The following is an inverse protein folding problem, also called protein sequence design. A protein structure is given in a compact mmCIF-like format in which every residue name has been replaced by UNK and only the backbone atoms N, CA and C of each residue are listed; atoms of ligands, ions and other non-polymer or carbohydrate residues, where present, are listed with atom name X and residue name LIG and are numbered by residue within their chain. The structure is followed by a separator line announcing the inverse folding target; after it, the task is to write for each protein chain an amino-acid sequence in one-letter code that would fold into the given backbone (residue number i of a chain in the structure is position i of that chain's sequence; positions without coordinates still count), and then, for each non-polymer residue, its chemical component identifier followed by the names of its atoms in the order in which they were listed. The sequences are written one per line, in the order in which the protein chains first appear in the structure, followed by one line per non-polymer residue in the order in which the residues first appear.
data_IF_112884015464
#
_entry.id   IF_112884015464
#
_cell.length_a   1.000
_cell.length_b   1.000
_cell.length_c   1.000
_cell.angle_alpha   90.00
_cell.angle_beta   90.00
_cell.angle_gamma   90.00
#
_symmetry.space_group_name_H-M   'P 1'
#
loop_
_entity.id
_entity.type
_entity.pdbx_description
1 polymer ?
#
# COMPACT_ATOMS: atom_id res chain seq x y z
N UNK A 1 -24.39 1.89 -17.25
CA UNK A 1 -23.20 2.84 -16.91
C UNK A 1 -22.39 2.80 -15.91
N UNK A 2 -23.06 2.99 -14.30
CA UNK A 2 -22.14 3.34 -13.33
C UNK A 2 -20.84 1.63 -13.25
N UNK A 3 -21.65 0.26 -13.43
CA UNK A 3 -20.87 -0.99 -13.41
C UNK A 3 -19.83 -0.97 -14.11
N UNK A 4 -19.83 -0.41 -15.42
CA UNK A 4 -18.83 -0.44 -16.56
C UNK A 4 -18.08 0.90 -16.46
N UNK A 5 -18.03 1.60 -15.71
CA UNK A 5 -17.35 2.63 -15.09
C UNK A 5 -16.43 2.30 -13.93
N UNK A 6 -16.90 1.33 -13.53
CA UNK A 6 -16.42 0.86 -11.93
C UNK A 6 -15.39 -0.07 -12.49
N UNK A 7 -16.10 -1.25 -13.52
CA UNK A 7 -14.86 -2.61 -13.65
C UNK A 7 -13.67 -1.30 -14.88
N UNK A 8 -14.11 0.17 -15.86
CA UNK A 8 -12.62 0.79 -16.20
C UNK A 8 -12.10 1.38 -15.44
N UNK A 9 -12.32 1.63 -14.32
CA UNK A 9 -11.25 2.46 -13.27
C UNK A 9 -10.61 1.84 -12.81
N UNK A 10 -11.04 -0.11 -12.41
CA UNK A 10 -10.29 -0.24 -11.99
C UNK A 10 -9.22 -1.26 -13.11
N UNK A 11 -9.06 -1.38 -14.12
CA UNK A 11 -8.80 -1.93 -15.25
C UNK A 11 -7.56 -0.45 -15.89
N UNK A 12 -7.54 0.73 -15.38
CA UNK A 12 -7.01 1.70 -15.71
C UNK A 12 -5.61 1.76 -14.38
N UNK A 13 -6.21 1.41 -13.51
CA UNK A 13 -5.25 1.31 -11.95
C UNK A 13 -4.56 0.23 -12.05
N UNK A 14 -5.33 -1.06 -13.06
CA UNK A 14 -4.28 -1.96 -12.91
C UNK A 14 -3.12 -1.85 -14.10
N UNK A 15 -3.87 -1.72 -15.12
CA UNK A 15 -2.81 -1.98 -16.26
C UNK A 15 -2.39 -0.39 -17.00
N UNK A 16 -3.15 0.95 -16.58
CA UNK A 16 -2.96 2.51 -17.59
C UNK A 16 -1.53 2.43 -17.37
N UNK A 17 -0.52 2.41 -16.15
CA UNK A 17 0.75 2.97 -16.20
C UNK A 17 1.40 1.89 -17.47
N UNK A 18 1.16 0.45 -17.59
CA UNK A 18 1.50 -0.38 -18.63
C UNK A 18 1.35 -0.29 -20.15
N UNK A 19 0.39 0.22 -19.89
CA UNK A 19 -0.15 0.95 -21.50
C UNK A 19 0.86 1.95 -21.87
N UNK A 20 0.95 3.10 -20.90
CA UNK A 20 1.89 4.55 -21.31
C UNK A 20 3.21 3.63 -21.13
N UNK A 21 4.00 3.03 -20.60
CA UNK A 21 5.44 2.53 -20.44
C UNK A 21 5.45 1.71 -22.02
N UNK A 22 4.52 1.26 -22.50
CA UNK A 22 4.60 0.25 -24.20
C UNK A 22 4.18 1.29 -25.03
N UNK A 23 3.78 2.21 -24.66
CA UNK A 23 3.25 3.45 -25.72
C UNK A 23 1.91 3.24 -26.42
N UNK A 24 1.39 1.98 -25.74
CA UNK A 24 -0.69 1.98 -26.49
C UNK A 24 -1.06 2.92 -26.07
N UNK A 25 -0.92 3.98 -24.99
CA UNK A 25 -1.73 5.43 -24.46
C UNK A 25 -0.66 5.94 -24.76
N UNK A 26 -1.10 7.83 -25.22
CA UNK A 26 -0.71 8.57 -24.92
C UNK A 26 -0.84 9.48 -23.58
N UNK A 27 0.78 9.74 -22.88
CA UNK A 27 0.53 9.86 -21.38
C UNK A 27 -0.37 11.11 -21.04
N UNK A 28 -1.31 12.07 -21.68
CA UNK A 28 -2.40 13.07 -21.64
C UNK A 28 -3.60 11.70 -20.70
N UNK A 29 -3.49 10.59 -20.90
CA UNK A 29 -4.66 9.82 -20.66
C UNK A 29 -4.08 9.41 -19.69
N UNK A 30 -3.24 9.50 -18.75
CA UNK A 30 -2.69 8.86 -17.56
C UNK A 30 -3.74 9.72 -16.57
N UNK A 31 -4.57 10.69 -17.02
CA UNK A 31 -5.64 11.80 -16.36
C UNK A 31 -6.83 11.20 -16.21
N UNK A 32 -7.21 9.75 -17.64
CA UNK A 32 -8.10 9.52 -17.35
C UNK A 32 -8.79 8.66 -15.97
N UNK A 33 -7.83 8.00 -15.60
CA UNK A 33 -8.28 7.00 -14.55
C UNK A 33 -9.01 8.29 -13.22
N UNK A 34 -8.66 9.45 -13.03
CA UNK A 34 -8.58 9.99 -12.18
C UNK A 34 -10.18 11.07 -12.68
N UNK A 35 -10.58 11.29 -13.98
CA UNK A 35 -11.90 11.96 -14.08
C UNK A 35 -12.60 10.34 -14.31
N UNK A 36 -12.53 9.27 -14.63
CA UNK A 36 -12.89 7.93 -14.23
C UNK A 36 -13.94 7.99 -12.91
N UNK A 37 -12.65 8.16 -11.83
CA UNK A 37 -12.86 8.10 -10.45
C UNK A 37 -13.85 9.45 -10.15
N UNK A 38 -13.78 10.94 -10.60
CA UNK A 38 -14.46 11.70 -10.36
C UNK A 38 -16.14 11.53 -10.78
N UNK A 39 -16.08 11.11 -11.85
CA UNK A 39 -17.48 10.48 -12.66
C UNK A 39 -17.94 9.87 -11.66
N UNK A 40 -17.28 8.62 -11.52
CA UNK A 40 -18.37 7.55 -10.69
C UNK A 40 -18.39 8.27 -9.25
N UNK A 41 -17.95 9.02 -9.08
CA UNK A 41 -17.87 10.24 -7.54
C UNK A 41 -19.60 10.56 -7.57
N UNK A 42 -19.72 11.90 -8.52
CA UNK A 42 -20.52 12.72 -9.30
C UNK A 42 -21.73 11.64 -8.98
N UNK A 43 -21.89 10.52 -10.41
CA UNK A 43 -22.97 9.94 -10.12
C UNK A 43 -23.55 8.88 -9.26
N UNK A 44 -22.46 8.36 -7.98
CA UNK A 44 -22.65 8.23 -6.48
C UNK A 44 -23.84 8.90 -5.94
N UNK A 45 -23.20 9.76 -5.78
CA UNK A 45 -23.30 11.41 -4.99
C UNK A 45 -25.10 11.82 -5.63
N UNK A 46 -25.06 12.34 -6.87
CA UNK A 46 -25.95 12.72 -7.55
C UNK A 46 -27.01 11.59 -7.27
N UNK A 47 -26.88 9.91 -7.81
CA UNK A 47 -28.19 9.38 -7.44
C UNK A 47 -28.43 9.25 -6.14
N UNK A 48 -27.74 9.21 -4.89
CA UNK A 48 -28.30 9.30 -3.76
C UNK A 48 -29.51 10.60 -3.64
N UNK A 49 -28.95 11.92 -4.04
CA UNK A 49 -29.68 12.93 -3.69
C UNK A 49 -31.21 12.47 -4.57
N UNK A 50 -30.75 12.91 -6.08
CA UNK A 50 -32.17 12.08 -6.58
C UNK A 50 -33.08 11.17 -5.75
N UNK A 51 -32.81 10.44 -5.19
CA UNK A 51 -33.96 9.27 -4.48
C UNK A 51 -34.26 9.59 -2.86
N UNK A 52 -33.96 11.21 -2.36
CA UNK A 52 -33.50 11.92 -0.96
C UNK A 52 -33.00 11.03 0.01
N UNK A 53 -32.17 10.55 -0.35
CA UNK A 53 -31.07 9.94 0.73
C UNK A 53 -30.38 10.75 0.95
N UNK A 54 -29.54 10.61 1.68
CA UNK A 54 -28.30 11.32 2.78
C UNK A 54 -27.02 11.02 1.81
N UNK A 55 -26.09 11.66 1.15
CA UNK A 55 -24.14 10.70 0.95
C UNK A 55 -24.20 10.19 2.18
N UNK A 56 -23.51 9.46 1.69
CA UNK A 56 -22.23 8.90 3.14
C UNK A 56 -21.12 9.94 3.02
N UNK A 57 -20.59 10.20 4.46
CA UNK A 57 -19.17 11.27 4.18
C UNK A 57 -18.03 10.53 5.31
N UNK A 58 -17.91 9.30 5.24
CA UNK A 58 -17.32 8.27 6.20
C UNK A 58 -15.77 8.93 6.15
N UNK A 59 -15.02 8.68 7.31
CA UNK A 59 -13.46 9.51 7.49
C UNK A 59 -13.66 11.05 7.13
N UNK A 60 -14.52 11.80 6.39
CA UNK A 60 -14.56 12.86 5.99
C UNK A 60 -14.17 13.94 7.26
N UNK A 61 -14.01 13.42 8.19
CA UNK A 61 -13.09 14.89 9.27
C UNK A 61 -11.65 14.30 9.45
N UNK A 62 -11.08 13.17 9.25
CA UNK A 62 -9.82 12.64 8.87
C UNK A 62 -8.93 13.51 7.72
N UNK A 63 -10.25 13.49 6.47
CA UNK A 63 -9.60 14.07 5.65
C UNK A 63 -10.21 15.49 5.52
N UNK A 64 -11.21 16.24 5.80
CA UNK A 64 -10.47 17.55 6.84
C UNK A 64 -9.68 17.97 7.28
N UNK A 65 -8.74 17.36 8.40
CA UNK A 65 -7.61 17.63 8.81
C UNK A 65 -6.55 17.84 8.02
N UNK A 66 -6.72 16.45 6.59
CA UNK A 66 -5.67 17.10 5.89
C UNK A 66 -5.24 18.15 5.37
N UNK A 67 -6.93 18.34 5.11
CA UNK A 67 -6.90 19.54 3.86
C UNK A 67 -6.51 20.89 4.79
N UNK A 68 -7.01 20.59 6.08
CA UNK A 68 -6.73 21.92 7.27
C UNK A 68 -5.13 21.54 7.19
N UNK A 69 -4.03 20.50 7.50
CA UNK A 69 -2.91 20.79 7.63
C UNK A 69 -2.29 21.37 5.88
N UNK A 70 -2.77 20.66 5.05
CA UNK A 70 -2.20 21.23 4.00
C UNK A 70 -2.37 22.86 3.85
N UNK A 71 -3.60 23.11 4.23
CA UNK A 71 -3.88 25.13 4.14
C UNK A 71 -3.31 25.53 4.74
N UNK A 72 -2.92 25.31 6.27
CA UNK A 72 -1.67 26.06 6.83
C UNK A 72 -0.37 25.54 6.47
N UNK A 73 0.03 24.51 6.03
CA UNK A 73 1.18 24.46 5.26
C UNK A 73 1.01 25.58 4.22
N UNK A 74 0.29 25.46 3.17
CA UNK A 74 0.44 26.17 2.47
C UNK A 74 0.44 28.10 2.68
N UNK A 75 -0.30 28.30 3.68
CA UNK A 75 0.24 29.44 4.10
C UNK A 75 1.12 29.99 4.89
N UNK A 76 2.13 28.74 5.53
CA UNK A 76 3.24 29.20 6.45
C UNK A 76 4.42 29.20 5.05
N UNK A 77 4.19 28.70 4.25
CA UNK A 77 5.02 28.02 3.34
C UNK A 77 4.99 29.13 1.94
N UNK A 78 3.77 29.94 2.20
CA UNK A 78 3.53 31.08 0.93
C UNK A 78 3.22 30.23 -0.64
N UNK A 79 2.82 28.76 -0.66
CA UNK A 79 3.20 27.59 -1.74
C UNK A 79 1.85 28.33 -2.62
N UNK A 80 2.18 27.90 -3.66
CA UNK A 80 1.22 28.81 -4.48
C UNK A 80 0.22 27.45 -4.95
N UNK A 81 -1.04 28.29 -4.78
CA UNK A 81 -2.62 27.44 -4.49
C UNK A 81 -2.94 25.98 -5.71
N UNK A 82 -2.58 26.32 -7.11
CA UNK A 82 -2.17 25.59 -8.05
C UNK A 82 -1.64 24.15 -7.86
N UNK A 83 -0.38 24.65 -7.17
CA UNK A 83 0.31 23.45 -6.91
C UNK A 83 0.40 22.40 -5.78
N UNK A 84 -0.47 23.20 -4.61
CA UNK A 84 -0.64 22.75 -3.45
C UNK A 84 -2.13 21.53 -4.10
N UNK A 85 -2.76 21.99 -5.14
CA UNK A 85 -3.95 21.37 -5.33
C UNK A 85 -3.75 19.61 -6.01
N UNK A 86 -2.21 20.63 -6.87
CA UNK A 86 -1.92 19.23 -7.79
C UNK A 86 -1.42 18.19 -6.87
N UNK A 87 -0.44 18.36 -5.53
CA UNK A 87 0.04 17.53 -4.65
C UNK A 87 -0.88 17.02 -4.22
N UNK A 88 -1.82 17.52 -3.50
CA UNK A 88 -3.05 16.84 -2.90
C UNK A 88 -3.64 15.91 -3.85
N UNK A 89 -4.22 16.34 -5.14
CA UNK A 89 -4.90 15.14 -6.02
C UNK A 89 -4.52 13.80 -5.49
N UNK A 90 -3.26 13.42 -5.77
CA UNK A 90 -2.97 11.75 -5.34
C UNK A 90 -3.79 11.32 -4.43
N UNK A 91 -4.21 11.89 -3.55
CA UNK A 91 -4.95 11.37 -2.12
C UNK A 91 -6.05 11.85 -2.63
N UNK A 92 -7.13 12.62 -2.80
CA UNK A 92 -7.82 12.89 -3.24
C UNK A 92 -8.53 12.28 -4.23
N UNK A 93 -8.29 11.40 -5.39
CA UNK A 93 -8.82 10.80 -6.16
C UNK A 93 -9.19 9.26 -5.77
N UNK A 94 -8.74 8.90 -4.85
CA UNK A 94 -8.94 7.66 -4.31
C UNK A 94 -9.74 7.47 -2.83
N UNK A 95 -9.70 8.84 -2.61
CA UNK A 95 -10.61 9.16 -1.61
C UNK A 95 -11.95 9.12 -2.36
N UNK A 96 -11.99 9.98 -3.08
CA UNK A 96 -13.52 10.04 -4.11
C UNK A 96 -13.66 8.34 -4.41
N UNK A 97 -12.53 7.85 -5.12
CA UNK A 97 -13.30 6.37 -5.19
C UNK A 97 -13.70 5.27 -3.87
N UNK A 98 -13.08 5.88 -2.63
CA UNK A 98 -13.59 5.15 -1.62
C UNK A 98 -15.22 5.68 -1.17
N UNK A 99 -15.78 6.98 -1.44
CA UNK A 99 -16.91 7.61 -1.03
C UNK A 99 -17.65 7.37 -2.27
N UNK A 100 -17.13 7.20 -3.44
CA UNK A 100 -18.12 7.10 -4.69
C UNK A 100 -18.81 5.10 -4.22
N UNK A 101 -17.58 4.56 -4.09
CA UNK A 101 -17.83 2.98 -3.81
C UNK A 101 -18.75 2.89 -2.09
N UNK A 102 -18.83 3.56 -1.43
CA UNK A 102 -19.56 3.18 -0.24
C UNK A 102 -20.90 3.93 -0.32
N UNK A 103 -21.35 4.86 -1.66
CA UNK A 103 -22.66 5.47 -1.69
C UNK A 103 -22.76 4.72 -3.37
N UNK A 104 -22.12 3.88 -3.83
CA UNK A 104 -23.22 3.09 -4.60
C UNK A 104 -23.77 1.55 -3.98
N UNK A 105 -25.18 1.68 -4.27
CA UNK A 105 -25.79 0.22 -3.66
C UNK A 105 -24.99 -0.78 -4.00
N UNK A 106 -23.94 -1.33 -4.32
CA UNK A 106 -23.45 -2.34 -4.65
C UNK A 106 -23.72 -4.17 -4.29
N UNK A 107 -24.48 -4.14 -4.50
CA UNK A 107 -24.80 -5.70 -4.02
C UNK A 107 -23.80 -6.49 -3.93
N UNK A 108 -24.24 -7.59 -3.03
CA UNK A 108 -23.19 -8.54 -2.23
C UNK A 108 -22.74 -9.47 -4.05
N UNK A 109 -23.31 -9.97 -4.69
CA UNK A 109 -23.68 -10.72 -5.69
C UNK A 109 -22.03 -9.70 -6.26
N UNK A 110 -22.65 -8.94 -6.82
CA UNK A 110 -21.50 -8.08 -7.64
C UNK A 110 -20.00 -7.91 -6.41
N UNK A 111 -20.13 -7.16 -5.93
CA UNK A 111 -18.67 -7.32 -4.56
C UNK A 111 -18.46 -8.82 -4.68
N UNK A 112 -19.18 -9.86 -4.71
CA UNK A 112 -17.80 -11.02 -5.37
C UNK A 112 -17.41 -11.75 -6.13
N UNK A 113 -18.72 -11.60 -7.00
CA UNK A 113 -17.93 -11.11 -8.39
C UNK A 113 -16.77 -10.31 -9.06
N UNK A 114 -16.80 -9.26 -8.28
CA UNK A 114 -15.75 -7.94 -8.69
C UNK A 114 -14.20 -8.72 -7.90
N UNK A 115 -14.26 -9.22 -6.48
CA UNK A 115 -13.47 -9.42 -5.85
C UNK A 115 -12.63 -11.14 -6.80
N UNK A 116 -13.21 -11.87 -7.52
CA UNK A 116 -13.14 -13.24 -7.90
C UNK A 116 -12.46 -12.76 -9.43
N UNK A 117 -12.35 -11.35 -10.20
CA UNK A 117 -12.32 -11.09 -11.34
C UNK A 117 -10.87 -10.28 -10.98
N UNK A 118 -11.08 -9.64 -9.67
CA UNK A 118 -9.53 -9.26 -8.97
C UNK A 118 -8.87 -10.32 -8.63
N UNK A 119 -9.25 -11.14 -7.90
CA UNK A 119 -8.23 -12.64 -7.97
C UNK A 119 -7.46 -12.97 -9.26
N UNK A 120 -8.92 -13.07 -9.95
CA UNK A 120 -7.77 -13.44 -11.37
C UNK A 120 -6.89 -12.76 -12.75
N UNK A 121 -6.99 -11.34 -12.40
CA UNK A 121 -6.05 -10.33 -12.82
C UNK A 121 -5.01 -10.42 -11.75
N UNK A 122 -5.26 -10.33 -10.57
CA UNK A 122 -4.42 -10.51 -9.48
C UNK A 122 -2.94 -11.50 -10.00
N UNK A 123 -3.81 -13.10 -9.51
CA UNK A 123 -3.18 -14.64 -9.61
C UNK A 123 -2.57 -14.57 -11.15
N UNK A 124 -3.21 -14.09 -12.25
CA UNK A 124 -2.23 -13.54 -13.50
C UNK A 124 -1.19 -13.54 -14.12
N UNK A 125 -0.62 -12.78 -12.75
CA UNK A 125 0.73 -11.78 -12.68
C UNK A 125 1.88 -13.04 -12.11
N UNK A 126 1.86 -13.74 -12.04
CA UNK A 126 2.32 -15.12 -11.29
C UNK A 126 3.05 -15.94 -12.59
N UNK A 127 1.75 -16.03 -14.02
CA UNK A 127 2.60 -16.48 -15.27
C UNK A 127 3.77 -15.18 -15.62
N UNK A 128 3.11 -14.54 -15.57
CA UNK A 128 4.23 -13.03 -16.26
C UNK A 128 5.61 -13.06 -15.08
N UNK A 129 5.40 -12.98 -14.14
CA UNK A 129 6.81 -13.21 -12.93
C UNK A 129 7.06 -14.50 -13.28
N UNK A 130 6.94 -15.61 -13.85
CA UNK A 130 8.05 -16.63 -14.26
C UNK A 130 8.30 -16.43 -15.26
N UNK A 131 7.85 -15.91 -16.53
CA UNK A 131 8.22 -15.70 -17.36
C UNK A 131 9.46 -14.89 -17.85
N UNK A 132 9.31 -13.39 -17.04
CA UNK A 132 10.08 -12.79 -17.01
C UNK A 132 11.06 -13.02 -16.18
N UNK A 133 11.16 -13.87 -15.38
CA UNK A 133 12.18 -14.69 -14.47
C UNK A 133 13.01 -15.55 -15.04
N UNK A 134 11.96 -16.48 -16.08
CA UNK A 134 13.15 -17.20 -17.08
C UNK A 134 13.54 -16.45 -18.09
N UNK A 135 13.54 -15.42 -18.43
CA UNK A 135 14.07 -14.53 -19.41
C UNK A 135 15.19 -13.95 -18.82
N UNK A 136 14.98 -13.03 -17.55
CA UNK A 136 15.84 -11.81 -16.70
C UNK A 136 16.80 -12.36 -15.53
N UNK A 137 16.51 -13.84 -15.46
CA UNK A 137 16.57 -14.13 -13.85
C UNK A 137 16.18 -13.22 -12.76
N UNK A 138 16.63 -13.63 -11.48
CA UNK A 138 16.10 -12.17 -10.06
C UNK A 138 16.94 -11.10 -10.35
N UNK A 139 15.44 -10.29 -10.43
CA UNK A 139 16.37 -8.82 -10.87
C UNK A 139 14.46 -7.89 -10.46
N UNK A 140 15.21 -6.84 -9.81
CA UNK A 140 14.32 -5.97 -9.28
C UNK A 140 13.26 -5.48 -10.13
N UNK A 141 13.47 -5.55 -12.15
CA UNK A 141 12.35 -5.79 -13.14
C UNK A 141 11.73 -6.64 -13.27
N UNK A 142 12.07 -8.23 -12.37
CA UNK A 142 11.52 -8.93 -12.40
C UNK A 142 9.84 -9.14 -11.94
N UNK A 143 9.44 -8.30 -12.11
CA UNK A 143 7.90 -7.91 -12.00
C UNK A 143 6.63 -8.36 -12.43
N UNK A 144 5.46 -8.05 -12.15
CA UNK A 144 4.03 -8.57 -13.24
C UNK A 144 3.51 -7.32 -13.93
N UNK A 145 2.96 -7.00 -14.90
CA UNK A 145 2.75 -6.62 -15.56
C UNK A 145 2.07 -5.02 -15.65
N UNK A 146 2.16 -4.69 -14.19
CA UNK A 146 1.19 -3.40 -13.49
C UNK A 146 2.43 -2.36 -12.94
N UNK A 147 3.25 -2.15 -14.58
CA UNK A 147 4.02 -0.89 -14.56
C UNK A 147 5.57 -0.78 -13.90
N UNK A 148 6.40 -0.04 -13.54
CA UNK A 148 7.18 0.25 -13.04
C UNK A 148 7.24 0.94 -11.57
N UNK A 149 7.39 -0.39 -10.67
CA UNK A 149 7.33 -0.39 -9.05
C UNK A 149 7.77 -0.49 -8.60
N UNK A 150 8.91 -0.65 -8.08
CA UNK A 150 9.57 -2.03 -6.93
C UNK A 150 9.30 -1.47 -5.65
N UNK A 151 8.08 -1.12 -5.31
CA UNK A 151 7.21 -1.00 -3.87
C UNK A 151 6.37 -2.61 -4.81
N UNK A 152 5.68 -2.43 -5.34
CA UNK A 152 4.73 -3.36 -6.33
C UNK A 152 4.85 -4.87 -6.09
N UNK A 153 6.97 -5.03 -6.37
CA UNK A 153 7.02 -6.59 -6.25
C UNK A 153 7.10 -6.86 -4.35
N UNK A 154 7.18 -5.93 -3.89
CA UNK A 154 7.14 -5.99 -2.11
C UNK A 154 5.81 -6.02 -1.61
N UNK A 155 5.28 -5.27 -1.88
CA UNK A 155 3.45 -5.18 -0.95
C UNK A 155 2.45 -5.56 -1.79
N UNK A 156 2.32 -6.14 -3.38
CA UNK A 156 1.42 -7.06 -3.66
C UNK A 156 1.80 -8.49 -3.48
N UNK A 157 2.77 -9.79 -3.07
CA UNK A 157 2.62 -10.62 -3.02
C UNK A 157 2.55 -10.55 -0.71
N UNK A 158 2.91 -9.35 -0.17
CA UNK A 158 2.26 -9.33 1.14
C UNK A 158 0.96 -9.21 1.04
N UNK A 159 0.35 -8.37 0.31
CA UNK A 159 -1.01 -7.96 0.58
C UNK A 159 -1.79 -9.86 -0.03
N UNK A 160 -1.50 -10.47 -0.92
CA UNK A 160 -1.89 -11.59 -1.48
C UNK A 160 -1.52 -12.58 -0.59
N UNK A 161 -0.77 -12.72 0.21
CA UNK A 161 -0.45 -13.48 0.99
C UNK A 161 -1.07 -13.69 2.42
N UNK A 162 -1.55 -12.40 2.82
CA UNK A 162 -2.70 -12.06 3.62
C UNK A 162 -3.94 -12.41 3.40
N UNK A 163 -4.51 -12.16 2.41
CA UNK A 163 -5.93 -12.64 1.54
C UNK A 163 -5.27 -14.49 1.55
N UNK A 164 -4.95 -14.29 1.18
CA UNK A 164 -4.72 -15.95 0.73
C UNK A 164 -4.87 -17.21 1.86
N UNK A 165 -4.09 -16.28 2.99
CA UNK A 165 -4.35 -16.98 4.15
C UNK A 165 -5.04 -17.18 5.31
N UNK A 166 -5.71 -15.76 5.00
CA UNK A 166 -7.15 -15.22 5.51
C UNK A 166 -8.20 -16.29 4.98
N UNK A 167 -8.64 -16.64 3.47
CA UNK A 167 -8.95 -17.30 3.29
C UNK A 167 -9.06 -18.92 3.80
N UNK A 168 -8.26 -19.47 3.56
CA UNK A 168 -7.25 -20.55 3.85
C UNK A 168 -8.45 -21.08 5.58
N UNK A 169 -7.57 -20.11 6.55
CA UNK A 169 -8.04 -20.46 7.65
C UNK A 169 -9.41 -20.06 8.16
N UNK A 170 -10.10 -19.10 7.82
CA UNK A 170 -11.23 -18.45 8.03
C UNK A 170 -12.46 -18.92 6.82
N UNK A 171 -12.49 -19.07 5.12
CA UNK A 171 -13.33 -19.82 4.97
C UNK A 171 -13.36 -20.98 4.61
N UNK A 172 -12.37 -21.58 3.91
CA UNK A 172 -12.64 -22.91 3.87
C UNK A 172 -11.41 -23.55 3.25
N UNK A 173 -10.61 -24.27 3.66
CA UNK A 173 -9.01 -24.79 3.79
C UNK A 173 -8.83 -25.57 2.46
N UNK A 174 -8.91 -24.36 1.14
CA UNK A 174 -8.94 -25.06 0.08
C UNK A 174 -7.19 -25.07 -0.34
N UNK A 175 -6.68 -26.09 -0.64
CA UNK A 175 -5.10 -26.46 -1.10
C UNK A 175 -4.74 -25.46 -2.60
N UNK A 176 -6.11 -24.41 -3.00
CA UNK A 176 -5.09 -23.43 -4.14
C UNK A 176 -5.11 -22.42 -3.54
N UNK A 177 -5.38 -21.86 -2.15
CA UNK A 177 -4.96 -20.80 -1.36
C UNK A 177 -3.31 -20.89 -1.05
N UNK A 178 -3.53 -22.30 -1.02
CA UNK A 178 -1.46 -22.31 -0.52
C UNK A 178 -1.20 -22.30 -1.54
N UNK A 179 -1.52 -22.87 -2.96
CA UNK A 179 -0.11 -22.84 -3.82
C UNK A 179 -0.53 -21.82 -4.72
N UNK A 180 -1.35 -20.72 -5.03
CA UNK A 180 -1.33 -19.06 -4.90
C UNK A 180 -0.28 -18.24 -3.97
N UNK A 181 -0.60 -18.73 -2.55
CA UNK A 181 0.03 -18.19 -1.69
C UNK A 181 1.52 -18.03 -1.82
N UNK A 182 2.09 -19.70 -2.06
CA UNK A 182 3.45 -19.99 -2.01
C UNK A 182 4.34 -19.56 -3.68
N UNK A 183 2.86 -19.19 -4.47
CA UNK A 183 3.00 -18.34 -5.46
C UNK A 183 3.78 -16.84 -5.90
N UNK A 184 3.18 -16.39 -4.50
CA UNK A 184 3.39 -14.95 -4.38
C UNK A 184 4.74 -14.87 -3.86
N UNK A 185 5.01 -15.86 -2.66
CA UNK A 185 6.49 -16.10 -1.97
C UNK A 185 7.28 -15.87 -2.86
N UNK A 186 7.33 -16.94 -4.15
CA UNK A 186 7.93 -16.65 -5.07
C UNK A 186 8.35 -15.46 -5.97
N UNK A 187 6.99 -14.73 -6.26
CA UNK A 187 7.07 -13.40 -6.73
C UNK A 187 7.92 -12.43 -6.43
N UNK A 188 8.23 -12.43 -5.08
CA UNK A 188 8.80 -11.81 -3.74
C UNK A 188 10.16 -11.92 -4.11
N UNK A 189 10.60 -13.12 -4.10
CA UNK A 189 12.38 -13.74 -4.11
C UNK A 189 12.71 -12.95 -5.06
N UNK A 190 12.35 -13.42 -6.50
CA UNK A 190 12.50 -13.32 -7.39
C UNK A 190 12.40 -12.10 -8.18
N UNK A 191 11.60 -11.17 -7.42
CA UNK A 191 11.75 -9.41 -6.90
C UNK A 191 12.89 -8.83 -6.48
N UNK A 192 13.89 -9.67 -6.15
CA UNK A 192 15.18 -9.14 -5.05
C UNK A 192 14.70 -8.56 -4.49
N UNK A 193 13.63 -8.07 -3.67
CA UNK A 193 12.87 -7.13 -2.46
C UNK A 193 13.53 -7.53 -1.51
N UNK A 194 14.72 -6.99 -0.97
CA UNK A 194 15.34 -7.30 0.37
C UNK A 194 13.92 -6.93 2.18
N UNK A 195 13.43 -5.60 1.28
CA UNK A 195 12.29 -5.58 2.67
C UNK A 195 11.38 -6.93 2.78
N UNK A 196 11.11 -7.66 2.20
CA UNK A 196 10.40 -8.73 2.23
C UNK A 196 10.84 -9.48 3.43
N UNK A 197 12.46 -9.77 3.63
CA UNK A 197 12.48 -10.60 4.73
C UNK A 197 12.28 -9.76 5.86
N UNK A 198 11.45 -9.40 6.16
CA UNK A 198 11.34 -8.53 7.66
C UNK A 198 10.02 -8.32 7.49
N UNK A 199 9.19 -8.05 6.31
CA UNK A 199 7.75 -8.69 6.81
C UNK A 199 7.08 -10.08 6.53
N UNK A 200 7.90 -11.06 5.87
CA UNK A 200 7.49 -12.32 6.16
C UNK A 200 7.24 -12.81 7.38
N UNK A 201 8.38 -12.87 8.56
CA UNK A 201 7.84 -13.09 9.98
C UNK A 201 6.46 -11.86 10.56
N UNK A 202 6.57 -10.85 10.24
CA UNK A 202 5.08 -10.24 10.60
C UNK A 202 3.78 -10.90 10.01
N UNK A 203 3.68 -11.24 8.88
CA UNK A 203 3.05 -12.18 8.07
C UNK A 203 2.61 -13.33 8.48
N UNK A 204 3.35 -14.36 8.82
CA UNK A 204 3.53 -15.43 9.57
C UNK A 204 2.67 -15.19 10.87
N UNK A 205 3.18 -14.46 11.98
CA UNK A 205 2.77 -14.19 13.27
C UNK A 205 1.21 -13.77 13.00
N UNK A 206 1.19 -13.17 11.62
CA UNK A 206 -0.58 -12.28 11.68
C UNK A 206 -1.17 -13.93 10.92
N UNK A 207 -1.06 -14.99 10.43
CA UNK A 207 -1.55 -16.14 10.25
C UNK A 207 -1.61 -16.64 11.38
N UNK A 208 -0.80 -16.71 12.38
CA UNK A 208 -0.46 -17.55 13.63
C UNK A 208 -2.04 -16.74 14.31
N UNK A 209 -1.84 -15.29 14.74
CA UNK A 209 -3.20 -14.84 15.41
C UNK A 209 -4.68 -15.01 14.83
N UNK A 210 -4.67 -14.77 13.17
CA UNK A 210 -5.93 -15.35 12.49
C UNK A 210 -6.44 -16.73 13.17
N UNK A 211 -5.39 -17.78 13.31
CA UNK A 211 -5.92 -18.75 13.73
C UNK A 211 -5.92 -19.04 15.37
N UNK A 212 -5.53 -18.52 16.05
CA UNK A 212 -5.31 -18.16 17.23
C UNK A 212 -7.14 -17.19 17.40
N UNK A 213 -7.20 -16.38 17.16
CA UNK A 213 -8.65 -15.78 17.37
C UNK A 213 -9.75 -16.15 16.86
N UNK A 214 -9.36 -17.41 15.90
CA UNK A 214 -10.19 -18.27 15.44
C UNK A 214 -10.79 -19.31 16.86
N UNK A 215 -10.60 -19.19 17.72
CA UNK A 215 -10.16 -20.31 18.50
C UNK A 215 -10.25 -20.53 19.92
N UNK A 216 -11.40 -19.79 20.57
CA UNK A 216 -11.41 -20.51 21.69
C UNK A 216 -12.10 -21.84 21.75
N UNK A 217 -12.32 -22.87 20.85
CA UNK A 217 -12.09 -23.87 20.64
C UNK A 217 -10.90 -24.45 19.64
N UNK A 218 -9.63 -23.90 19.30
CA UNK A 218 -8.58 -24.96 18.48
C UNK A 218 -7.68 -25.95 19.28
N UNK A 219 -7.68 -26.94 19.74
CA UNK A 219 -6.89 -27.91 20.05
C UNK A 219 -5.37 -27.06 20.68
N UNK A 220 -4.73 -26.91 21.63
CA UNK A 220 -3.86 -26.34 22.36
C UNK A 220 -2.47 -27.03 21.09
N UNK A 221 -2.49 -28.52 20.88
CA UNK A 221 -1.60 -29.06 19.89
C UNK A 221 -1.85 -28.58 18.00
N UNK A 222 -3.02 -28.51 17.86
CA UNK A 222 -3.20 -27.67 16.79
C UNK A 222 -2.81 -26.21 16.79
N UNK A 223 -2.83 -25.45 17.71
CA UNK A 223 -2.32 -23.98 17.57
C UNK A 223 -0.34 -23.93 17.66
N UNK A 224 0.15 -25.10 18.42
CA UNK A 224 1.73 -25.26 18.66
C UNK A 224 2.34 -25.59 16.99
N UNK A 225 1.61 -26.47 16.65
CA UNK A 225 1.93 -27.54 15.43
C UNK A 225 1.99 -25.74 14.53
N UNK A 226 0.98 -24.94 14.65
CA UNK A 226 1.03 -23.87 13.25
C UNK A 226 1.61 -22.78 13.40
N UNK A 227 2.32 -22.70 14.69
CA UNK A 227 3.50 -22.36 15.11
C UNK A 227 4.59 -22.23 14.88
N UNK A 228 5.04 -23.66 15.17
CA UNK A 228 6.00 -24.32 14.47
C UNK A 228 6.03 -24.40 13.00
N UNK A 229 5.10 -24.28 12.41
CA UNK A 229 5.29 -24.26 11.14
C UNK A 229 5.22 -22.97 10.88
N UNK A 230 4.84 -22.42 10.50
CA UNK A 230 5.04 -20.83 11.05
C UNK A 230 6.66 -20.33 11.01
N UNK A 231 7.36 -20.54 12.21
CA UNK A 231 8.43 -20.68 12.34
C UNK A 231 9.46 -21.26 11.27
N UNK A 232 9.28 -22.20 11.39
CA UNK A 232 10.03 -23.39 9.64
C UNK A 232 9.62 -22.78 8.74
N UNK A 233 8.73 -22.14 8.07
CA UNK A 233 8.29 -21.39 6.85
C UNK A 233 8.56 -20.18 6.80
N UNK A 234 8.87 -19.18 8.01
CA UNK A 234 9.97 -17.90 8.03
C UNK A 234 11.49 -18.63 7.45
N UNK A 235 12.05 -19.61 8.52
CA UNK A 235 13.36 -19.71 8.15
C UNK A 235 13.58 -20.39 6.61
N UNK A 236 12.75 -20.95 6.02
CA UNK A 236 12.80 -21.60 4.74
C UNK A 236 13.08 -19.87 3.71
N UNK A 237 11.78 -19.19 3.72
CA UNK A 237 11.57 -18.22 3.22
C UNK A 237 13.16 -17.01 3.33
N UNK A 238 13.61 -16.63 4.81
CA UNK A 238 14.64 -15.93 4.88
C UNK A 238 15.69 -17.05 4.50
N UNK A 239 16.12 -17.83 4.46
CA UNK A 239 17.23 -19.06 4.05
C UNK A 239 16.94 -18.51 2.28
N UNK A 240 15.84 -18.80 1.67
CA UNK A 240 15.70 -18.13 0.27
C UNK A 240 16.35 -17.45 -0.43
N UNK A 241 15.88 -16.19 0.51
CA UNK A 241 15.88 -14.80 0.25
C UNK A 241 17.41 -14.59 0.42
N UNK A 242 17.93 -15.00 1.60
CA UNK A 242 19.70 -15.14 1.90
C UNK A 242 20.30 -15.88 0.54
N UNK A 243 19.94 -16.86 0.01
CA UNK A 243 20.32 -17.35 -0.95
C UNK A 243 20.13 -16.90 -2.50
N UNK A 244 19.38 -16.25 -2.93
CA UNK A 244 18.85 -15.69 -3.97
C UNK A 244 19.37 -14.07 -4.33
N UNK A 245 19.32 -13.28 -2.79
CA UNK A 245 19.75 -12.00 -2.99
C UNK A 245 21.11 -12.07 -2.98
N UNK A 246 21.56 -11.11 -4.37
CA UNK A 246 23.21 -10.73 -4.78
C UNK A 246 23.67 -9.93 -3.02
N UNK A 247 23.09 -9.21 -2.85
CA UNK A 247 23.42 -8.01 -1.69
C UNK A 247 23.11 -8.38 -0.40
N UNK A 248 22.71 -9.84 -0.03
CA UNK A 248 22.45 -10.42 1.27
C UNK A 248 23.48 -11.04 1.86
N UNK A 249 24.24 -11.51 1.27
CA UNK A 249 25.11 -12.40 1.23
C UNK A 249 26.71 -12.24 1.10
N UNK A 250 27.98 -12.36 1.57
CA UNK A 250 28.70 -11.94 1.57
C UNK A 250 29.65 -11.86 0.28
N UNK A 251 29.12 -13.14 -0.11
CA UNK A 251 29.95 -13.37 -1.95
C UNK A 251 29.01 -12.50 -3.22
N UNK A 252 28.24 -11.38 -2.41
CA UNK A 252 27.71 -10.67 -3.76
C UNK A 252 27.03 -11.67 -4.79
N UNK A 253 26.81 -12.72 -4.92
CA UNK A 253 26.30 -13.61 -5.66
C UNK A 253 24.80 -14.20 -5.33
N UNK A 254 24.33 -15.14 -6.68
CA UNK A 254 23.41 -15.49 -6.66
C UNK A 254 23.43 -16.96 -5.93
N UNK A 255 23.43 -17.70 -5.28
CA UNK A 255 23.70 -18.68 -4.57
C UNK A 255 24.93 -18.85 -3.38
N UNK A 256 25.04 -17.48 -2.97
CA UNK A 256 25.93 -17.19 -2.08
C UNK A 256 25.87 -17.91 -0.79
N UNK A 257 26.39 -17.88 0.29
CA UNK A 257 26.53 -18.56 1.44
C UNK A 257 25.35 -17.76 2.19
N UNK A 258 24.50 -18.70 3.03
CA UNK A 258 23.29 -18.51 4.16
C UNK A 258 24.48 -17.29 5.67
N UNK A 259 24.54 -16.41 5.40
CA UNK A 259 24.98 -15.89 6.77
C UNK A 259 24.05 -14.70 7.18
N UNK A 260 23.23 -14.99 7.95
CA UNK A 260 22.51 -13.91 8.97
C UNK A 260 23.01 -12.48 9.31
N UNK A 261 24.06 -12.70 10.19
CA UNK A 261 24.87 -12.00 10.70
C UNK A 261 25.59 -10.59 9.14
N UNK A 262 25.91 -11.36 8.35
CA UNK A 262 26.55 -10.33 7.50
C UNK A 262 25.00 -9.91 7.07
N UNK A 263 23.54 -10.39 6.49
CA UNK A 263 22.83 -9.64 6.37
C UNK A 263 21.93 -8.91 6.99
N UNK A 264 22.17 -8.98 8.18
CA UNK A 264 21.54 -8.14 9.52
C UNK A 264 23.04 -7.12 9.69
N UNK A 265 24.21 -6.65 9.17
CA UNK A 265 24.66 -5.61 9.06
C UNK A 265 24.54 -5.15 7.89
N UNK A 266 25.15 -5.72 6.98
CA UNK A 266 24.64 -5.18 5.41
C UNK A 266 22.78 -4.38 5.80
N UNK A 267 22.06 -5.04 6.19
CA UNK A 267 20.62 -4.10 6.44
C UNK A 267 21.02 -2.61 7.16
N UNK A 268 21.24 -2.64 8.40
CA UNK A 268 21.83 -1.84 9.50
C UNK A 268 22.58 -0.50 8.46
N UNK A 269 23.56 -1.14 7.15
CA UNK A 269 24.73 -0.11 7.01
C UNK A 269 24.04 0.05 5.79
N UNK A 270 23.19 -0.52 4.78
CA UNK A 270 22.51 0.03 4.26
C UNK A 270 20.97 1.42 4.31
N UNK A 271 21.07 1.24 5.73
CA UNK A 271 19.66 2.02 6.20
C UNK A 271 20.43 3.13 7.25
N UNK A 272 22.02 3.07 7.15
CA UNK A 272 22.37 4.28 7.64
C UNK A 272 23.39 5.22 7.20
N UNK A 273 23.38 4.32 5.97
CA UNK A 273 24.56 4.83 4.75
C UNK A 273 24.83 6.08 4.70
N UNK A 274 26.09 7.03 4.76
CA UNK A 274 26.17 8.30 3.79
C UNK A 274 27.19 8.27 2.83
N UNK A 275 26.86 9.23 1.70
CA UNK A 275 27.55 8.68 0.61
C UNK A 275 28.85 9.33 1.13
N UNK A 276 30.26 9.61 0.27
CA UNK A 276 31.66 10.56 0.49
C UNK A 276 31.22 11.87 0.60
N UNK A 277 30.11 12.20 -0.05
CA UNK A 277 29.42 13.71 -0.03
C UNK A 277 28.92 14.08 1.38
N UNK A 278 28.78 13.03 2.47
CA UNK A 278 27.87 13.27 3.29
C UNK A 278 26.73 13.74 3.30
N UNK A 279 26.19 12.55 2.14
CA UNK A 279 24.84 13.09 1.65
C UNK A 279 23.90 11.67 2.17
N UNK A 280 23.01 11.77 3.06
CA UNK A 280 22.16 10.32 3.61
C UNK A 280 21.78 9.77 2.31
N UNK A 281 22.12 8.41 2.25
CA UNK A 281 21.20 7.35 0.96
C UNK A 281 20.49 6.33 1.81
N UNK A 282 20.69 5.88 3.44
CA UNK A 282 19.90 5.32 3.98
C UNK A 282 18.47 5.98 4.22
N UNK A 283 17.74 4.81 4.71
CA UNK A 283 16.60 5.00 5.01
C UNK A 283 16.50 6.15 6.55
N UNK A 284 16.96 5.40 7.34
CA UNK A 284 17.13 5.90 9.08
C UNK A 284 18.24 7.58 9.13
N UNK A 285 19.12 7.37 8.55
CA UNK A 285 19.92 8.29 8.71
C UNK A 285 19.04 9.78 7.35
N UNK A 286 18.18 9.27 6.57
CA UNK A 286 17.29 10.32 5.74
C UNK A 286 16.62 10.93 6.88
N UNK A 287 15.55 10.21 7.27
CA UNK A 287 14.80 10.37 8.18
C UNK A 287 15.23 11.21 9.21
N UNK A 288 16.81 10.71 9.69
CA UNK A 288 16.81 12.02 11.22
C UNK A 288 17.38 12.97 10.41
N UNK A 289 17.55 13.52 9.51
CA UNK A 289 18.15 14.51 8.59
C UNK A 289 17.23 14.93 8.40
N UNK A 290 16.02 14.99 7.76
CA UNK A 290 14.71 15.51 7.34
C UNK A 290 14.41 16.32 8.81
N UNK A 291 14.46 15.52 9.54
CA UNK A 291 13.50 15.54 11.09
C UNK A 291 14.32 16.39 11.92
N UNK A 292 15.55 16.69 11.98
CA UNK A 292 16.87 18.08 12.45
C UNK A 292 16.74 18.93 11.21
N UNK A 293 16.86 18.79 10.42
CA UNK A 293 16.41 19.84 9.61
C UNK A 293 15.24 20.96 9.60
N UNK A 294 13.98 20.26 10.18
CA UNK A 294 12.27 20.73 9.93
C UNK A 294 12.16 21.66 11.21
N UNK A 295 13.05 20.52 12.41
CA UNK A 295 13.14 21.43 13.56
C UNK A 295 14.28 22.60 13.75
N UNK A 296 15.53 22.39 13.28
CA UNK A 296 16.21 23.30 13.31
C UNK A 296 15.70 25.05 12.17
N UNK A 297 14.73 24.47 11.24
CA UNK A 297 14.55 25.63 10.83
C UNK A 297 13.07 26.49 11.38
N UNK A 298 13.15 26.00 12.32
CA UNK A 298 11.93 26.69 13.19
C UNK A 298 10.67 26.30 12.93
N UNK A 299 9.85 26.16 14.32
CA UNK A 299 8.77 25.14 14.45
C UNK A 299 7.61 25.58 13.65
N UNK A 300 7.30 26.32 12.71
CA UNK A 300 6.46 26.24 11.65
C UNK A 300 6.61 25.58 10.16
N UNK A 301 7.96 25.02 10.42
CA UNK A 301 8.84 24.06 9.41
C UNK A 301 8.72 22.67 10.02
N UNK A 302 8.74 22.84 11.42
CA UNK A 302 8.49 21.04 12.01
C UNK A 302 6.88 21.02 12.11
N UNK A 303 6.53 21.52 11.80
CA UNK A 303 4.81 21.26 12.12
C UNK A 303 4.24 20.87 10.97
N UNK A 304 4.50 22.11 10.04
CA UNK A 304 3.72 22.47 8.35
C UNK A 304 4.85 21.86 6.98
N UNK A 305 6.49 21.82 7.39
CA UNK A 305 6.96 21.46 6.43
C UNK A 305 7.20 22.45 5.44
N UNK A 306 7.81 21.95 4.16
CA UNK A 306 8.02 23.28 3.37
C UNK A 306 7.30 23.88 2.11
N UNK A 307 5.62 23.18 2.46
CA UNK A 307 5.12 23.28 1.78
C UNK A 307 4.08 22.23 0.49
N UNK A 308 2.91 21.77 0.29
CA UNK A 308 2.57 21.03 -1.04
C UNK A 308 2.74 21.65 -1.77
N UNK A 309 3.79 20.50 -2.37
CA UNK A 309 4.30 20.07 -3.72
C UNK A 309 5.89 20.59 -3.81
N UNK A 310 6.62 20.58 -2.30
CA UNK A 310 7.72 20.71 -2.23
C UNK A 310 8.72 19.75 -2.79
N UNK A 311 7.88 18.44 -2.33
CA UNK A 311 8.72 16.70 -3.12
C UNK A 311 7.98 16.55 -3.64
N UNK A 312 6.67 17.13 -4.64
CA UNK A 312 5.92 16.07 -5.66
C UNK A 312 5.81 16.53 -7.17
N UNK A 313 6.49 15.70 -8.27
CA UNK A 313 6.28 16.58 -9.36
C UNK A 313 4.96 16.44 -9.68
N UNK A 314 4.75 17.75 -9.99
CA UNK A 314 3.48 18.38 -11.08
C UNK A 314 3.23 18.13 -12.24
N UNK A 315 2.72 17.12 -12.72
CA UNK A 315 2.23 17.11 -14.03
C UNK A 315 1.89 18.68 -15.12
N UNK A 316 1.67 19.42 -14.76
CA UNK A 316 1.74 20.75 -15.19
C UNK A 316 3.63 21.48 -15.65
N UNK A 317 4.07 21.18 -14.66
CA UNK A 317 5.92 21.40 -14.97
C UNK A 317 6.68 20.19 -14.27
N UNK A 318 6.90 18.68 -14.91
CA UNK A 318 7.22 17.95 -14.31
C UNK A 318 8.71 18.16 -14.53
N UNK A 319 9.29 18.76 -15.86
CA UNK A 319 10.68 19.39 -15.54
C UNK A 319 11.42 20.51 -14.31
N UNK A 320 10.35 21.16 -13.86
CA UNK A 320 10.67 22.19 -13.14
C UNK A 320 10.64 21.83 -11.66
N UNK A 321 9.40 20.76 -11.42
CA UNK A 321 9.46 19.79 -10.52
C UNK A 321 10.73 19.32 -10.22
N UNK A 322 11.21 18.32 -11.19
CA UNK A 322 12.50 17.57 -10.61
C UNK A 322 13.70 18.49 -10.25
N UNK A 323 13.53 19.50 -11.06
CA UNK A 323 15.20 20.77 -10.68
C UNK A 323 15.33 21.54 -9.24
N UNK A 324 14.04 21.28 -8.96
CA UNK A 324 13.11 22.09 -7.07
C UNK A 324 13.43 20.74 -6.58
N UNK A 325 13.26 19.36 -6.42
CA UNK A 325 13.20 18.42 -5.87
C UNK A 325 14.70 18.05 -5.54
N UNK A 326 15.50 18.47 -6.94
CA UNK A 326 17.06 18.21 -6.66
C UNK A 326 17.59 19.14 -5.86
N UNK A 327 17.25 20.35 -6.01
CA UNK A 327 18.07 21.43 -5.31
C UNK A 327 17.46 21.63 -3.77
N UNK A 328 16.42 20.88 -3.36
CA UNK A 328 16.17 20.89 -1.95
C UNK A 328 16.27 19.76 -1.38
N UNK A 329 16.64 18.69 -2.00
CA UNK A 329 17.70 17.23 -1.89
C UNK A 329 18.78 17.68 -1.56
N UNK A 330 19.79 18.59 -2.48
CA UNK A 330 21.09 18.80 -2.30
C UNK A 330 21.17 20.02 -0.87
N UNK A 331 20.20 21.15 -0.97
CA UNK A 331 20.22 21.79 0.08
C UNK A 331 20.32 20.81 1.47
N UNK A 332 19.24 19.91 1.48
CA UNK A 332 19.29 19.01 2.72
C UNK A 332 20.56 17.96 2.98
N UNK A 333 21.00 17.62 2.13
CA UNK A 333 22.44 16.79 2.00
C UNK A 333 21.29 15.17 2.31
N UNK A 334 20.45 14.91 1.43
CA UNK A 334 19.61 14.09 1.37
C UNK A 334 19.83 13.03 0.05
N UNK A 335 19.53 11.72 0.21
CA UNK A 335 19.51 11.34 -1.30
C UNK A 335 18.52 10.31 -1.31
N UNK A 336 18.81 8.84 -1.85
CA UNK A 336 17.79 8.05 -2.37
C UNK A 336 16.72 7.52 -1.32
N UNK A 337 17.17 7.54 0.04
CA UNK A 337 16.49 7.27 1.41
C UNK A 337 15.13 7.70 1.81
N UNK A 338 14.68 8.44 0.99
CA UNK A 338 13.33 9.41 1.42
C UNK A 338 12.27 8.03 1.33
N UNK A 339 11.45 7.97 2.36
CA UNK A 339 10.55 6.87 2.29
C UNK A 339 9.47 7.85 2.31
N UNK A 340 8.12 7.44 2.30
CA UNK A 340 6.46 8.07 2.06
C UNK A 340 6.29 8.92 3.10
N UNK A 341 6.97 8.72 4.44
CA UNK A 341 6.73 9.30 5.78
C UNK A 341 7.53 10.80 5.32
N UNK A 342 8.82 10.46 5.12
CA UNK A 342 9.97 11.40 4.98
C UNK A 342 9.10 12.82 3.50
N UNK A 343 8.54 11.96 2.64
CA UNK A 343 8.19 12.97 2.12
C UNK A 343 6.93 13.44 2.42
N UNK A 344 5.89 13.25 3.23
CA UNK A 344 4.90 13.86 4.09
C UNK A 344 5.60 14.51 4.95
N UNK A 345 6.81 14.68 5.81
CA UNK A 345 6.72 15.25 6.50
C UNK A 345 7.99 16.69 6.18
N UNK A 346 8.75 16.47 4.55
CA UNK A 346 9.16 17.62 3.86
C UNK A 346 7.83 18.48 3.80
N UNK A 347 6.47 18.21 3.11
CA UNK A 347 5.63 18.77 2.50
C UNK A 347 4.68 20.13 3.41
N UNK A 348 4.14 18.47 4.67
CA UNK A 348 3.15 18.96 5.48
C UNK A 348 3.27 18.49 6.80
N UNK A 349 4.87 18.81 6.86
CA UNK A 349 5.84 18.47 8.92
C UNK A 349 4.78 16.99 9.60
N UNK A 350 5.25 17.06 10.82
CA UNK A 350 4.54 16.22 11.94
C UNK A 350 3.31 16.23 11.81
N UNK A 351 2.62 17.27 11.55
CA UNK A 351 1.04 17.36 11.33
C UNK A 351 0.69 16.01 10.00
N UNK A 352 1.15 16.71 9.10
CA UNK A 352 1.05 16.28 7.90
C UNK A 352 0.99 14.23 8.02
N UNK A 353 2.63 13.89 8.35
CA UNK A 353 3.15 12.62 8.93
C UNK A 353 1.55 11.68 10.10
N UNK A 354 1.00 12.59 10.66
CA UNK A 354 0.08 12.14 12.11
C UNK A 354 -1.15 11.99 11.23
N UNK A 355 -1.34 12.86 10.42
CA UNK A 355 -2.76 12.85 9.63
C UNK A 355 -3.04 11.88 8.77
N UNK A 356 -1.72 11.64 8.18
CA UNK A 356 -1.87 10.29 6.86
C UNK A 356 -1.27 9.25 7.53
N UNK A 357 -1.08 8.99 8.41
CA UNK A 357 -0.64 7.72 9.24
C UNK A 357 -2.22 7.23 10.18
N UNK A 358 -2.97 7.79 10.07
CA UNK A 358 -4.45 7.78 10.64
C UNK A 358 -5.34 7.05 9.75
N UNK A 359 -4.69 7.14 8.78
CA UNK A 359 -5.79 6.35 7.72
C UNK A 359 -5.61 5.38 7.55
N UNK A 360 -4.17 4.55 7.46
CA UNK A 360 -4.36 3.08 7.51
C UNK A 360 -4.05 2.38 8.94
N UNK A 361 -4.45 3.42 9.65
CA UNK A 361 -4.92 3.12 11.48
C UNK A 361 -6.01 2.80 11.59
N UNK A 362 -6.86 4.13 10.90
CA UNK A 362 -8.59 3.72 10.76
C UNK A 362 -8.92 2.84 10.32
N UNK A 363 -8.17 2.24 8.94
CA UNK A 363 -8.69 1.19 7.97
C UNK A 363 -8.23 -0.40 9.22
N UNK A 364 -7.35 -0.34 9.85
CA UNK A 364 -7.43 -1.60 11.14
C UNK A 364 -8.22 -1.51 11.37
N UNK A 365 -8.68 -0.63 12.64
CA UNK A 365 -9.76 -0.61 13.07
C UNK A 365 -11.05 -0.98 13.25
N UNK A 366 -11.87 -0.65 11.58
CA UNK A 366 -12.48 -0.74 10.75
C UNK A 366 -12.75 -2.50 10.43
N UNK A 367 -11.49 -2.69 10.09
CA UNK A 367 -11.25 -3.94 9.47
C UNK A 367 -11.25 -4.66 10.74
N UNK A 368 -11.44 -4.66 11.63
CA UNK A 368 -10.81 -5.41 13.39
C UNK A 368 -12.41 -5.36 13.46
N UNK A 369 -13.21 -4.44 13.52
CA UNK A 369 -14.59 -4.46 13.78
C UNK A 369 -15.47 -5.38 12.84
N UNK A 370 -14.86 -5.27 11.69
CA UNK A 370 -15.75 -5.84 10.76
C UNK A 370 -15.32 -7.49 10.81
N UNK A 371 -14.35 -7.75 11.19
CA UNK A 371 -13.53 -9.84 11.24
C UNK A 371 -14.37 -10.42 12.67
N UNK A 372 -14.77 -8.86 13.80
CA UNK A 372 -15.68 -10.09 14.43
C UNK A 372 -17.10 -9.78 14.96
N UNK A 373 -17.83 -8.97 13.96
CA UNK A 373 -18.97 -9.06 13.86
C UNK A 373 -19.81 -10.20 12.66
N UNK A 374 -18.64 -9.88 11.46
CA UNK A 374 -19.31 -10.45 10.64
C UNK A 374 -18.99 -11.98 10.70
N UNK A 375 -20.13 -12.90 10.35
CA UNK A 375 -21.04 -14.24 10.44
C UNK A 375 -20.46 -15.08 9.24
N UNK A 376 -20.59 -14.18 7.95
CA UNK A 376 -20.34 -14.76 6.86
C UNK A 376 -18.29 -15.42 6.63
N UNK A 377 -18.12 -16.41 6.52
CA UNK A 377 -17.12 -16.50 6.27
C UNK A 377 -16.07 -16.36 5.30
N UNK A 378 -16.57 -16.38 4.18
CA UNK A 378 -16.38 -15.11 2.92
C UNK A 378 -15.85 -14.03 3.21
N UNK A 379 -16.92 -13.20 4.05
CA UNK A 379 -16.52 -11.34 4.09
C UNK A 379 -15.74 -11.37 5.60
N UNK A 380 -15.48 -12.69 6.72
CA UNK A 380 -14.54 -12.56 7.85
C UNK A 380 -13.24 -13.22 7.06
N UNK A 381 -12.83 -13.48 6.31
CA UNK A 381 -11.98 -13.97 5.81
C UNK A 381 -11.07 -12.92 4.56
N UNK A 382 -11.95 -11.58 4.10
CA UNK A 382 -11.99 -10.63 3.31
C UNK A 382 -11.11 -9.52 4.67
N UNK A 383 -11.98 -9.98 5.36
CA UNK A 383 -12.04 -8.33 6.42
C UNK A 383 -10.91 -8.54 7.44
N UNK A 384 -10.50 -9.93 7.78
CA UNK A 384 -8.96 -10.30 8.10
C UNK A 384 -7.75 -10.17 7.62
N UNK A 385 -8.20 -10.46 5.87
CA UNK A 385 -6.96 -10.31 4.88
C UNK A 385 -6.25 -8.59 4.83
N UNK A 386 -7.95 -7.74 4.72
CA UNK A 386 -7.71 -6.57 4.48
C UNK A 386 -6.74 -5.60 5.47
N UNK A 387 -6.94 -6.17 7.05
CA UNK A 387 -6.28 -5.95 8.15
C UNK A 387 -4.91 -5.87 7.85
N UNK A 388 -4.81 -7.14 7.62
CA UNK A 388 -3.21 -7.61 7.21
C UNK A 388 -2.55 -6.47 6.54
N UNK A 389 -3.24 -6.44 5.00
CA UNK A 389 -3.07 -5.37 4.00
C UNK A 389 -2.98 -3.88 4.73
N UNK A 390 -4.21 -3.29 5.83
CA UNK A 390 -3.64 -2.19 6.27
C UNK A 390 -2.64 -2.23 7.07
N UNK A 391 -2.11 -3.33 8.23
CA UNK A 391 -1.09 -3.19 8.77
C UNK A 391 0.44 -2.91 7.80
N UNK A 392 0.55 -4.19 6.91
CA UNK A 392 1.32 -4.16 6.20
C UNK A 392 1.36 -2.64 5.65
N UNK A 393 0.64 -1.75 5.36
CA UNK A 393 0.65 -0.48 4.45
C UNK A 393 0.87 0.65 4.94
N UNK A 394 0.89 0.66 6.87
CA UNK A 394 1.47 1.62 7.81
C UNK A 394 3.11 1.19 7.99
N UNK A 395 3.21 -0.40 7.95
CA UNK A 395 4.85 -0.39 8.15
C UNK A 395 5.52 0.42 6.71
N UNK A 396 4.96 0.01 5.21
CA UNK A 396 5.48 0.65 4.30
C UNK A 396 5.32 2.31 4.42
N UNK A 397 4.33 2.73 4.98
CA UNK A 397 4.33 4.33 5.39
C UNK A 397 5.49 4.79 5.59
N UNK A 398 5.90 3.88 7.08
CA UNK A 398 7.16 4.67 7.74
C UNK A 398 9.07 3.88 7.08
N UNK A 399 9.09 2.85 6.58
CA UNK A 399 10.17 2.35 6.01
C UNK A 399 10.60 2.24 4.46
N UNK A 400 9.69 2.37 3.38
CA UNK A 400 9.40 2.67 2.41
C UNK A 400 8.46 3.64 1.65
N UNK A 401 8.46 3.07 0.50
CA UNK A 401 7.15 4.36 0.07
C UNK A 401 5.90 3.89 -0.04
N UNK A 402 4.89 4.67 0.61
CA UNK A 402 3.81 4.47 0.52
C UNK A 402 2.85 4.70 -0.81
N UNK A 403 2.58 3.16 -1.53
CA UNK A 403 2.33 3.36 -2.92
C UNK A 403 0.88 4.14 -2.79
N UNK A 404 -0.08 4.62 -1.86
CA UNK A 404 -1.39 4.87 -1.72
C UNK A 404 -1.38 6.34 -2.36
N UNK A 405 0.22 7.41 -2.89
CA UNK A 405 0.70 8.63 -3.03
C UNK A 405 1.33 8.42 -4.62
N UNK A 406 1.77 7.04 -5.02
CA UNK A 406 2.47 7.19 -6.25
C UNK A 406 2.17 5.62 -6.82
N UNK A 407 1.26 5.70 -7.76
CA UNK A 407 0.47 4.92 -8.68
C UNK A 407 -0.55 4.66 -8.39
N UNK A 408 -1.30 3.70 -8.73
CA UNK A 408 -2.57 3.54 -9.11
C UNK A 408 -2.98 2.19 -8.90
N UNK A 409 -2.35 1.08 -8.56
CA UNK A 409 -2.74 0.24 -8.75
C UNK A 409 -2.83 -0.12 -7.12
N UNK A 410 -2.42 -0.32 -6.56
CA UNK A 410 -2.19 -0.60 -4.74
C UNK A 410 -3.00 0.58 -4.05
N UNK A 411 -2.90 2.00 -4.50
CA UNK A 411 -4.21 2.34 -3.45
C UNK A 411 -5.35 2.40 -4.35
N UNK A 412 -5.53 2.05 -5.30
CA UNK A 412 -7.32 1.84 -5.90
C UNK A 412 -7.56 0.42 -5.12
N UNK A 413 -6.58 -0.75 -4.78
CA UNK A 413 -7.03 -2.04 -4.67
C UNK A 413 -7.07 -1.68 -3.08
N UNK A 414 -6.48 -0.56 -2.17
CA UNK A 414 -6.51 -0.72 -0.87
C UNK A 414 -7.70 0.53 -0.27
N UNK A 415 -8.25 1.74 -1.22
CA UNK A 415 -9.52 1.89 -0.85
C UNK A 415 -10.73 1.26 -1.44
N UNK A 416 -10.67 0.14 -2.15
CA UNK A 416 -11.34 -0.77 -2.44
C UNK A 416 -11.69 -1.95 -1.49
N UNK A 417 -10.63 -2.50 -0.94
CA UNK A 417 -10.81 -3.18 0.32
C UNK A 417 -11.63 -2.61 1.41
N UNK A 418 -11.41 -1.14 1.41
CA UNK A 418 -11.69 -0.13 2.62
C UNK A 418 -13.30 0.10 2.61
N UNK A 419 -13.36 0.46 1.25
CA UNK A 419 -14.94 0.54 0.99
C UNK A 419 -15.85 -0.71 1.24
N UNK A 420 -14.96 -1.77 0.89
CA UNK A 420 -15.79 -2.86 1.22
C UNK A 420 -16.18 -3.62 2.17
N UNK A 421 -15.29 -3.28 3.32
CA UNK A 421 -14.83 -3.89 4.72
C UNK A 421 -16.04 -3.10 5.48
N UNK A 422 -16.02 -1.32 5.07
CA UNK A 422 -17.11 -0.85 5.81
C UNK A 422 -18.37 -0.92 5.19
N UNK A 423 -18.83 -1.00 3.76
CA UNK A 423 -20.02 -1.60 3.71
C UNK A 423 -20.70 -2.92 4.49
N UNK A 424 -20.16 -3.78 4.36
CA UNK A 424 -20.47 -5.00 5.05
C UNK A 424 -20.50 -4.56 6.88
N UNK A 425 -19.76 -3.99 7.58
CA UNK A 425 -20.21 -3.48 9.03
C UNK A 425 -20.92 -2.76 9.32
N UNK A 426 -21.47 -2.21 8.34
CA UNK A 426 -23.04 -1.66 8.20
C UNK A 426 -24.00 -2.26 8.36
N UNK A 427 -23.76 -3.13 7.14
CA UNK A 427 -24.85 -4.46 7.04
C UNK A 427 -24.97 -5.04 8.77
N UNK A 428 -23.80 -5.72 8.79
CA UNK A 428 -23.84 -6.48 10.27
C UNK A 428 -24.08 -5.94 11.46
N UNK A 429 -24.22 -4.65 11.54
CA UNK A 429 -24.81 -3.66 12.55
C UNK A 429 -26.38 -3.73 12.30
N UNK A 430 -26.79 -3.34 11.19
CA UNK A 430 -28.25 -3.56 11.25
C UNK A 430 -29.16 -4.62 11.54
N UNK A 431 -28.43 -5.78 11.15
CA UNK A 431 -28.97 -7.14 11.64
C UNK A 431 -29.03 -7.31 12.89
N UNK A 432 -27.80 -6.77 13.95
CA UNK A 432 -27.58 -6.78 15.19
C UNK A 432 -28.65 -6.23 16.13
N UNK A 433 -29.00 -5.29 15.54
CA UNK A 433 -30.33 -4.26 16.17
C UNK A 433 -31.60 -4.85 15.90
N UNK A 434 -31.78 -5.55 14.67
CA UNK A 434 -33.17 -6.22 14.87
C UNK A 434 -33.20 -7.56 15.68
N UNK A 435 -31.79 -8.20 16.36
CA UNK A 435 -32.21 -9.19 17.10
C UNK A 435 -31.79 -9.09 18.40
#
# INVERSE_FOLDING_TARGET
MTKALFYLIFFLALFGNTFFLYGFLPEPLAVTTEISIILLFAIAILSKIGRGQVPRWHLFPGFLMICFVAACSMFFNQTEPVRAVFSLRLLYRFYFLYLALINLDLDEKTLKKFNFYLLILLVGQLPVVAYKFYHQGIAETTMGAYGRGGSLTAMLPVAMIFYMSAYYFLEKPRKLYLIIGLGFIFFSIVGAKRAVLFFYPIEFLAIYYFIYCKGKQVDPFRKAGVLILSIFMIGIVSASILYFNRTLNPEQKVGGSIDPAYALSYAIDYNTRENELGYTTGRFSTTRRIFSVLYNDGVSRLFFGFGPGAYTVSILDPQGSHRQIYQLEKRLGIGYGVTSMNRIALEYGVLGVVAFALIPIAFCFICRRQYRLETDPYWRAFAGGSMGFAFAMLAFFVIYHFPAFWGDTLPALYFYAMAVVYIRSRKANQTSVQQ
#
